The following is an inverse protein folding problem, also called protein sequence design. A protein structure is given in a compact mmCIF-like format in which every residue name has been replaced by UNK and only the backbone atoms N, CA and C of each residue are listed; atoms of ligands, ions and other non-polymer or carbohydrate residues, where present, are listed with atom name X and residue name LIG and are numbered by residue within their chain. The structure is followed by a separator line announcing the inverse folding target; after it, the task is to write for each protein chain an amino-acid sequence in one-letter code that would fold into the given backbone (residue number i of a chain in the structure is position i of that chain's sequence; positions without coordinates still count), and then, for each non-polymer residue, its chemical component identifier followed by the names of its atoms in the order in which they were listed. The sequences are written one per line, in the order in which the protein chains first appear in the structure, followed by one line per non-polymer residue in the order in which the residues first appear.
data_IF_547473129474
#
_entry.id   IF_547473129474
#
_cell.length_a   1.000
_cell.length_b   1.000
_cell.length_c   1.000
_cell.angle_alpha   90.00
_cell.angle_beta   90.00
_cell.angle_gamma   90.00
#
_symmetry.space_group_name_H-M   'P 1'
#
loop_
_entity.id
_entity.type
_entity.pdbx_description
1 polymer ?
#
# COMPACT_ATOMS: atom_id res chain seq x y z
N UNK A 1 23.30 9.31 -4.14
CA UNK A 1 22.39 8.77 -4.62
C UNK A 1 21.77 7.63 -3.75
N UNK A 2 20.87 7.72 -3.13
CA UNK A 2 19.96 6.64 -2.26
C UNK A 2 19.74 7.18 -1.12
N UNK A 3 19.42 8.74 -0.76
CA UNK A 3 19.00 9.44 0.22
C UNK A 3 16.98 8.83 0.07
N UNK A 4 16.88 8.94 -1.07
CA UNK A 4 15.31 9.22 -1.58
C UNK A 4 14.51 7.76 -1.17
N UNK A 5 15.34 6.49 -1.36
CA UNK A 5 14.60 5.68 -1.73
C UNK A 5 14.71 5.18 -0.23
N UNK A 6 15.63 5.18 0.84
CA UNK A 6 15.76 4.94 2.21
C UNK A 6 14.79 5.99 3.16
N UNK A 7 14.60 6.80 2.47
CA UNK A 7 13.52 7.78 2.96
C UNK A 7 11.75 7.13 2.63
N UNK A 8 11.90 7.37 1.47
CA UNK A 8 10.47 6.21 0.65
C UNK A 8 10.19 4.84 1.69
N UNK A 9 11.19 3.88 1.89
CA UNK A 9 11.17 2.69 2.78
C UNK A 9 10.82 2.90 3.87
N UNK A 10 11.47 4.27 4.73
CA UNK A 10 11.00 4.39 6.25
C UNK A 10 10.02 5.25 6.17
N UNK A 11 9.29 5.83 5.25
CA UNK A 11 7.63 6.03 5.22
C UNK A 11 6.60 5.38 4.75
N UNK A 12 7.17 4.15 3.73
CA UNK A 12 6.32 2.93 4.01
C UNK A 12 6.38 2.33 4.99
N UNK A 13 7.42 1.70 5.81
CA UNK A 13 7.63 1.25 7.22
C UNK A 13 6.56 1.88 8.15
N UNK A 14 7.00 3.43 8.57
CA UNK A 14 5.88 3.85 9.19
C UNK A 14 4.63 3.73 9.05
N UNK A 15 4.38 3.96 7.80
CA UNK A 15 3.07 4.03 7.60
C UNK A 15 2.19 2.37 7.32
N UNK A 16 3.03 0.91 7.31
CA UNK A 16 2.50 0.13 7.86
C UNK A 16 2.48 -0.33 9.17
N UNK A 17 3.56 0.00 9.85
CA UNK A 17 3.52 -0.27 11.42
C UNK A 17 2.86 0.62 12.13
N UNK A 18 2.09 1.60 11.84
CA UNK A 18 1.16 2.83 12.27
C UNK A 18 -0.33 1.78 12.39
N UNK A 19 -0.83 1.26 11.25
CA UNK A 19 -1.90 0.09 11.55
C UNK A 19 -1.96 -1.06 13.01
N UNK A 20 -1.20 -1.64 12.83
CA UNK A 20 -1.00 -2.57 13.95
C UNK A 20 -0.36 -1.98 15.33
N UNK A 21 0.04 -0.20 15.75
CA UNK A 21 0.72 -0.14 16.50
C UNK A 21 -0.17 0.61 17.15
N UNK A 22 -1.25 1.08 16.82
CA UNK A 22 -2.74 2.46 16.92
C UNK A 22 -3.35 1.62 17.29
N UNK A 23 -4.15 0.43 16.42
CA UNK A 23 -5.31 -0.16 16.61
C UNK A 23 -4.93 -1.81 16.65
N UNK A 24 -4.36 -2.62 17.25
CA UNK A 24 -3.91 -3.60 17.02
C UNK A 24 -5.59 -4.63 16.56
N UNK A 25 -6.64 -4.31 17.32
CA UNK A 25 -7.72 -5.24 17.65
C UNK A 25 -8.64 -4.92 16.31
N UNK A 26 -8.40 -3.58 15.58
CA UNK A 26 -9.27 -3.59 14.49
C UNK A 26 -8.60 -3.76 13.00
N UNK A 27 -7.19 -3.33 13.42
CA UNK A 27 -6.27 -4.19 11.94
C UNK A 27 -6.49 -5.56 11.91
N UNK A 28 -6.59 -6.41 13.34
CA UNK A 28 -6.51 -7.89 13.36
C UNK A 28 -8.15 -8.15 12.51
N UNK A 29 -8.86 -7.46 12.65
CA UNK A 29 -10.51 -7.84 12.26
C UNK A 29 -10.67 -7.19 10.81
N UNK A 30 -9.83 -6.02 10.69
CA UNK A 30 -9.45 -6.22 8.90
C UNK A 30 -9.06 -6.67 8.20
N UNK A 31 -7.64 -7.48 8.60
CA UNK A 31 -7.01 -8.42 8.02
C UNK A 31 -7.79 -9.80 7.94
N UNK A 32 -8.36 -10.19 8.94
CA UNK A 32 -9.43 -11.49 8.81
C UNK A 32 -10.55 -11.09 7.99
N UNK A 33 -11.20 -9.85 7.70
CA UNK A 33 -12.27 -9.61 6.69
C UNK A 33 -12.18 -9.68 5.51
N UNK A 34 -10.50 -9.01 5.29
CA UNK A 34 -9.47 -9.39 3.79
C UNK A 34 -9.50 -10.82 3.79
N UNK A 35 -8.85 -11.78 4.73
CA UNK A 35 -8.84 -13.06 4.09
C UNK A 35 -10.02 -13.94 4.18
N UNK A 36 -11.28 -13.25 3.61
CA UNK A 36 -12.76 -13.89 3.86
C UNK A 36 -12.49 -13.29 2.53
N UNK A 37 -12.20 -12.54 2.27
CA UNK A 37 -12.81 -12.64 0.76
C UNK A 37 -12.26 -13.54 -0.69
N UNK A 38 -13.23 -13.45 -1.37
CA UNK A 38 -12.85 -14.80 -2.68
C UNK A 38 -11.29 -14.09 -3.27
N UNK A 39 -10.70 -15.05 -3.79
CA UNK A 39 -9.75 -14.78 -3.76
C UNK A 39 -9.19 -14.12 -5.35
N UNK A 40 -10.38 -14.50 -6.21
CA UNK A 40 -10.61 -13.28 -7.36
C UNK A 40 -11.09 -12.13 -7.18
N UNK A 41 -11.71 -11.58 -6.10
CA UNK A 41 -11.85 -10.53 -5.70
C UNK A 41 -10.70 -9.51 -5.08
N UNK A 42 -10.10 -10.57 -4.15
CA UNK A 42 -8.70 -9.96 -3.95
C UNK A 42 -7.94 -9.08 -4.88
N UNK A 43 -8.01 -10.73 -5.93
CA UNK A 43 -6.65 -9.83 -7.01
C UNK A 43 -7.05 -9.22 -7.63
N UNK A 44 -8.55 -8.92 -7.96
CA UNK A 44 -9.35 -7.44 -8.60
C UNK A 44 -8.86 -6.67 -7.35
N UNK A 45 -8.73 -6.54 -6.36
CA UNK A 45 -8.75 -5.07 -5.46
C UNK A 45 -6.89 -4.55 -6.01
N UNK A 46 -6.17 -5.84 -5.53
CA UNK A 46 -4.47 -5.83 -5.55
C UNK A 46 -4.24 -5.41 -7.17
N UNK A 47 -4.91 -6.10 -8.31
CA UNK A 47 -4.71 -5.29 -9.41
C UNK A 47 -5.10 -4.31 -9.90
N UNK A 48 -6.40 -3.45 -8.96
CA UNK A 48 -6.37 -1.98 -9.34
C UNK A 48 -5.75 -1.23 -8.53
N UNK A 49 -4.70 -2.09 -7.27
CA UNK A 49 -4.14 -0.98 -6.78
C UNK A 49 -2.63 -0.74 -7.60
N UNK A 50 -2.28 -1.64 -8.10
CA UNK A 50 -0.86 -1.72 -8.71
C UNK A 50 -1.70 -0.80 -10.06
N UNK A 51 -2.13 -1.13 -11.11
CA UNK A 51 -2.96 -0.74 -11.94
C UNK A 51 -3.07 1.45 -11.84
N UNK A 52 -3.25 1.67 -10.16
CA UNK A 52 -3.50 3.32 -10.04
C UNK A 52 -1.82 3.80 -9.28
N UNK A 53 -1.23 3.06 -8.76
CA UNK A 53 0.41 2.63 -8.90
C UNK A 53 0.68 3.27 -9.66
N UNK A 54 1.07 2.40 -11.20
CA UNK A 54 1.53 2.61 -12.15
C UNK A 54 0.92 3.91 -12.76
N UNK A 55 -0.28 3.97 -12.74
CA UNK A 55 -0.98 5.63 -13.58
C UNK A 55 -0.38 6.54 -12.75
N UNK A 56 0.18 6.87 -11.55
CA UNK A 56 0.08 7.87 -10.91
C UNK A 56 1.79 8.12 -10.59
N UNK A 57 2.52 6.96 -10.98
CA UNK A 57 3.84 7.00 -11.55
C UNK A 57 4.09 7.34 -12.36
N UNK A 58 3.59 7.21 -13.78
CA UNK A 58 3.83 7.77 -15.09
C UNK A 58 3.16 9.59 -14.92
N UNK A 59 1.99 9.24 -14.46
CA UNK A 59 1.41 11.04 -14.29
C UNK A 59 3.10 11.90 -13.48
N UNK A 60 3.26 11.37 -12.34
CA UNK A 60 3.99 12.15 -11.57
C UNK A 60 5.85 12.31 -12.07
N UNK A 61 5.83 10.71 -13.01
CA UNK A 61 7.10 11.09 -13.71
C UNK A 61 7.02 12.35 -15.15
N UNK A 62 5.50 11.97 -15.75
CA UNK A 62 5.73 13.11 -17.02
C UNK A 62 5.60 14.71 -16.40
N UNK A 63 4.89 15.02 -15.01
CA UNK A 63 4.60 16.40 -14.35
C UNK A 63 6.14 17.00 -13.83
N UNK A 64 7.01 15.68 -13.58
CA UNK A 64 8.35 16.28 -13.19
C UNK A 64 9.35 15.92 -14.03
N UNK A 65 9.31 15.46 -14.73
CA UNK A 65 10.32 15.34 -16.16
C UNK A 65 9.65 16.56 -17.14
#
# INVERSE_FOLDING_TARGET
MNSTIWLALALVLVLEGLGPLLYPRAWRKMVASLSQLPDNLLRRFGGGLVVAGIVIYYMLRKSIG
#
